data_IF_617471690448
#
_entry.id   IF_617471690448
#
_cell.length_a   1.000
_cell.length_b   1.000
_cell.length_c   1.000
_cell.angle_alpha   90.00
_cell.angle_beta   90.00
_cell.angle_gamma   90.00
#
_symmetry.space_group_name_H-M   'P 1'
#
loop_
_entity.id
_entity.type
_entity.pdbx_description
1 polymer ?
#
# COMPACT_ATOMS: atom_id res chain seq x y z
N UNK A 1 -7.77 -10.93 -73.66
CA UNK A 1 -7.75 -10.08 -72.27
C UNK A 1 -7.72 -11.35 -71.21
N UNK A 2 -6.34 -11.44 -70.75
CA UNK A 2 -6.62 -11.91 -69.12
C UNK A 2 -6.61 -10.74 -68.24
N UNK A 3 -7.76 -11.29 -67.18
CA UNK A 3 -8.16 -10.88 -65.99
C UNK A 3 -6.90 -10.98 -64.95
N UNK A 4 -6.57 -9.61 -64.69
CA UNK A 4 -5.44 -10.17 -63.35
C UNK A 4 -6.53 -9.65 -61.73
N UNK A 5 -6.94 -10.75 -61.29
CA UNK A 5 -7.62 -11.10 -59.95
C UNK A 5 -6.48 -11.10 -59.11
N UNK A 6 -6.25 -10.23 -58.05
CA UNK A 6 -5.92 -9.50 -56.91
C UNK A 6 -4.95 -10.88 -56.04
N UNK A 7 -3.92 -10.37 -56.10
CA UNK A 7 -2.68 -10.65 -55.48
C UNK A 7 -2.53 -9.61 -54.60
N UNK A 8 -3.42 -8.08 -54.26
CA UNK A 8 -3.07 -6.85 -53.58
C UNK A 8 -3.99 -7.55 -52.22
N UNK A 9 -4.82 -7.94 -52.22
CA UNK A 9 -5.66 -8.50 -50.97
C UNK A 9 -5.06 -9.36 -49.93
N UNK A 10 -4.82 -10.59 -50.19
CA UNK A 10 -3.70 -11.62 -49.54
C UNK A 10 -2.61 -10.92 -49.09
N UNK A 11 -1.71 -9.77 -49.95
CA UNK A 11 -0.56 -9.16 -49.15
C UNK A 11 -0.63 -8.56 -47.96
N UNK A 12 -2.18 -7.54 -48.19
CA UNK A 12 -2.56 -6.56 -47.43
C UNK A 12 -3.02 -7.34 -45.80
N UNK A 13 -3.42 -8.51 -45.59
CA UNK A 13 -3.72 -9.26 -44.98
C UNK A 13 -2.84 -9.67 -43.96
N UNK A 14 -1.60 -10.31 -44.28
CA UNK A 14 -0.76 -10.76 -43.92
C UNK A 14 0.24 -9.87 -43.11
N UNK A 15 0.17 -8.73 -43.42
CA UNK A 15 0.82 -7.30 -43.05
C UNK A 15 0.32 -6.59 -41.78
N UNK A 16 -1.58 -7.00 -41.68
CA UNK A 16 -1.74 -6.27 -40.46
C UNK A 16 -1.98 -7.89 -39.35
N UNK A 17 -1.75 -8.80 -39.52
CA UNK A 17 -1.31 -9.60 -38.96
C UNK A 17 -0.03 -9.62 -37.84
N UNK A 18 0.83 -8.96 -39.06
CA UNK A 18 2.85 -8.91 -38.49
C UNK A 18 2.33 -7.47 -37.17
N UNK A 19 2.06 -6.92 -37.09
CA UNK A 19 1.62 -5.59 -35.99
C UNK A 19 1.31 -6.25 -34.85
N UNK A 20 0.40 -7.15 -34.81
CA UNK A 20 -0.50 -7.15 -33.78
C UNK A 20 0.31 -8.26 -32.81
N UNK A 21 1.18 -8.97 -33.14
CA UNK A 21 1.59 -10.39 -33.07
C UNK A 21 3.07 -9.42 -32.83
N UNK A 22 3.47 -9.01 -32.78
CA UNK A 22 4.83 -8.36 -32.61
C UNK A 22 4.32 -6.90 -31.23
N UNK A 23 3.28 -6.66 -31.41
CA UNK A 23 2.84 -6.36 -29.87
C UNK A 23 2.72 -6.99 -29.22
N UNK A 24 2.11 -7.84 -29.42
CA UNK A 24 2.15 -9.16 -28.17
C UNK A 24 3.11 -9.77 -27.74
N UNK A 25 3.87 -10.06 -28.95
CA UNK A 25 5.34 -10.70 -28.07
C UNK A 25 6.56 -9.84 -27.57
N UNK A 26 6.01 -8.32 -27.66
CA UNK A 26 6.87 -7.35 -26.83
C UNK A 26 6.46 -7.09 -25.38
N UNK A 27 4.73 -7.28 -25.53
CA UNK A 27 4.01 -7.62 -23.78
C UNK A 27 4.00 -8.68 -23.57
N UNK A 28 4.79 -9.46 -24.25
CA UNK A 28 5.06 -11.16 -23.21
C UNK A 28 6.47 -11.16 -22.50
N UNK A 29 7.35 -10.12 -23.59
CA UNK A 29 8.66 -9.92 -22.85
C UNK A 29 9.06 -8.77 -21.49
N UNK A 30 7.96 -7.61 -21.73
CA UNK A 30 8.08 -6.73 -20.92
C UNK A 30 6.08 -6.51 -20.31
N UNK A 31 5.98 -7.28 -19.74
CA UNK A 31 4.24 -7.69 -19.27
C UNK A 31 3.69 -6.25 -18.19
N UNK A 32 4.82 -5.74 -17.75
CA UNK A 32 4.51 -4.94 -17.08
C UNK A 32 4.79 -3.31 -17.47
N UNK A 33 5.23 -2.77 -18.70
CA UNK A 33 5.33 -2.18 -19.27
C UNK A 33 4.02 -2.08 -20.44
N UNK A 34 3.45 -3.58 -20.22
CA UNK A 34 2.53 -3.29 -21.61
C UNK A 34 1.70 -2.54 -21.44
N UNK A 35 1.04 -1.80 -23.41
CA UNK A 35 -0.52 -0.97 -22.72
C UNK A 35 -1.66 -2.06 -23.32
N UNK A 36 -2.25 -2.42 -22.26
CA UNK A 36 -3.15 -3.33 -22.87
C UNK A 36 -4.47 -2.39 -23.50
N UNK A 37 -4.51 -1.05 -23.40
CA UNK A 37 -5.16 -0.43 -24.54
C UNK A 37 -4.73 -0.42 -25.77
N UNK A 38 -3.47 -0.46 -25.93
CA UNK A 38 -3.02 -0.70 -27.38
C UNK A 38 -2.98 -2.04 -28.09
N UNK A 39 -3.08 -3.08 -26.88
CA UNK A 39 -3.04 -4.54 -27.47
C UNK A 39 -4.89 -4.71 -28.16
N UNK A 40 -5.38 -4.40 -27.22
CA UNK A 40 -7.14 -4.45 -27.74
C UNK A 40 -7.53 -3.64 -28.77
N UNK A 41 -6.49 -2.53 -29.06
CA UNK A 41 -6.99 -1.56 -30.38
C UNK A 41 -6.00 -2.56 -31.48
N UNK A 42 -5.23 -2.96 -31.08
CA UNK A 42 -4.51 -3.75 -32.60
C UNK A 42 -5.39 -4.61 -32.75
N UNK A 43 -6.09 -5.79 -31.82
CA UNK A 43 -6.57 -6.51 -31.97
C UNK A 43 -8.08 -6.12 -32.69
N UNK A 44 -8.72 -5.21 -32.25
CA UNK A 44 -9.87 -4.31 -33.23
C UNK A 44 -9.58 -4.62 -34.78
N UNK A 45 -8.00 -4.15 -34.57
CA UNK A 45 -8.11 -3.51 -36.33
C UNK A 45 -7.41 -4.78 -37.13
N UNK A 46 -7.05 -5.59 -36.42
CA UNK A 46 -6.85 -6.93 -36.96
C UNK A 46 -7.88 -7.53 -37.75
N UNK A 47 -8.91 -7.83 -36.73
CA UNK A 47 -10.22 -8.23 -36.93
C UNK A 47 -11.22 -7.27 -38.12
N UNK A 48 -11.06 -6.21 -38.33
CA UNK A 48 -11.78 -5.44 -39.08
C UNK A 48 -11.59 -6.44 -40.93
N UNK A 49 -10.69 -6.78 -40.62
CA UNK A 49 -10.06 -7.26 -42.39
C UNK A 49 -11.00 -8.64 -42.30
N UNK A 50 -10.78 -9.02 -41.25
CA UNK A 50 -11.21 -10.96 -41.71
C UNK A 50 -12.81 -10.88 -41.66
N UNK A 51 -12.42 -12.35 -42.66
CA UNK A 51 -14.50 -12.47 -42.08
C UNK A 51 -15.04 -13.30 -41.25
N UNK A 52 -15.87 -13.83 -40.61
CA UNK A 52 -16.36 -14.32 -39.06
C UNK A 52 -15.69 -15.32 -38.89
N UNK A 53 -14.93 -16.44 -39.73
CA UNK A 53 -14.95 -17.64 -39.28
C UNK A 53 -12.95 -17.21 -38.86
N UNK A 54 -12.18 -16.17 -39.54
CA UNK A 54 -10.95 -15.69 -39.39
C UNK A 54 -11.01 -15.05 -38.12
N UNK A 55 -12.43 -13.74 -37.60
CA UNK A 55 -12.20 -12.82 -36.85
C UNK A 55 -12.56 -14.32 -35.58
N UNK A 56 -13.38 -15.28 -35.40
CA UNK A 56 -13.22 -15.92 -34.18
C UNK A 56 -11.72 -16.76 -34.47
N UNK A 57 -10.75 -16.91 -35.10
CA UNK A 57 -9.53 -17.92 -35.34
C UNK A 57 -8.93 -17.11 -34.49
N UNK A 58 -8.67 -15.96 -35.39
CA UNK A 58 -7.65 -14.65 -34.92
C UNK A 58 -8.16 -13.93 -33.23
N UNK A 59 -8.99 -13.81 -33.35
CA UNK A 59 -9.57 -13.16 -31.96
C UNK A 59 -9.11 -14.05 -30.62
N UNK A 60 -9.61 -15.68 -31.09
CA UNK A 60 -9.24 -16.46 -29.81
C UNK A 60 -8.10 -16.88 -29.72
N UNK A 61 -7.59 -17.03 -30.48
CA UNK A 61 -5.16 -16.64 -30.10
C UNK A 61 -5.00 -15.41 -29.43
N UNK A 62 -5.51 -14.28 -30.04
CA UNK A 62 -5.15 -13.26 -29.77
C UNK A 62 -5.65 -12.90 -27.84
N UNK A 63 -7.02 -12.79 -27.53
CA UNK A 63 -7.47 -12.86 -26.79
C UNK A 63 -6.49 -13.87 -25.80
N UNK A 64 -6.51 -15.19 -26.15
CA UNK A 64 -5.33 -15.83 -25.16
C UNK A 64 -4.30 -15.98 -24.51
N UNK A 65 -3.53 -14.82 -25.59
CA UNK A 65 -2.11 -14.33 -25.67
C UNK A 65 -2.11 -12.90 -24.11
N UNK A 66 -3.21 -11.99 -24.62
CA UNK A 66 -3.57 -11.20 -23.82
C UNK A 66 -3.52 -11.54 -22.18
N UNK A 67 -4.71 -12.61 -22.31
CA UNK A 67 -5.21 -13.06 -21.01
C UNK A 67 -3.47 -13.50 -20.42
N UNK A 68 -2.43 -14.60 -21.14
CA UNK A 68 -1.38 -14.79 -20.51
C UNK A 68 -0.48 -13.97 -20.07
N UNK A 69 -0.78 -12.52 -20.84
CA UNK A 69 0.26 -11.68 -20.49
C UNK A 69 -0.14 -10.85 -19.44
N UNK A 70 -1.40 -11.28 -18.98
CA UNK A 70 -2.26 -10.45 -17.49
C UNK A 70 -1.65 -11.25 -16.39
N UNK A 71 -1.82 -12.81 -16.77
CA UNK A 71 -1.28 -13.55 -15.77
C UNK A 71 0.20 -13.34 -15.45
N UNK A 72 1.07 -13.61 -16.18
CA UNK A 72 2.72 -13.10 -16.38
C UNK A 72 2.60 -11.73 -15.21
N UNK A 73 1.73 -10.47 -15.54
CA UNK A 73 2.03 -9.43 -14.94
C UNK A 73 1.41 -9.77 -13.47
N UNK A 74 0.39 -10.23 -13.03
CA UNK A 74 -0.45 -10.68 -11.96
C UNK A 74 1.21 -11.77 -11.08
N UNK A 75 1.67 -12.66 -11.85
CA UNK A 75 2.35 -13.41 -10.88
C UNK A 75 3.70 -12.43 -10.35
N UNK A 76 4.51 -11.52 -11.31
CA UNK A 76 5.50 -10.55 -11.17
C UNK A 76 4.69 -9.62 -9.81
N UNK A 77 3.74 -9.33 -10.32
CA UNK A 77 3.32 -8.04 -8.45
C UNK A 77 2.67 -8.68 -8.16
N UNK A 78 2.70 -10.27 -7.48
CA UNK A 78 2.80 -10.94 -6.62
C UNK A 78 4.09 -11.12 -5.82
N UNK A 79 4.76 -10.95 -6.86
CA UNK A 79 6.62 -11.75 -6.32
C UNK A 79 6.98 -10.17 -5.66
N UNK A 80 6.64 -8.99 -6.37
CA UNK A 80 6.84 -8.38 -5.64
C UNK A 80 6.23 -7.32 -4.23
N UNK A 81 5.38 -8.09 -4.17
CA UNK A 81 4.65 -7.96 -3.00
C UNK A 81 5.18 -8.54 -1.87
N UNK A 82 5.24 -9.84 -2.08
CA UNK A 82 6.08 -10.88 -1.54
C UNK A 82 7.41 -10.79 -0.91
N UNK A 83 8.29 -9.76 -1.81
CA UNK A 83 9.65 -9.76 -1.46
C UNK A 83 9.65 -8.32 -0.66
N UNK A 84 8.74 -7.44 -0.78
CA UNK A 84 8.69 -6.28 0.05
C UNK A 84 8.19 -6.64 1.20
N UNK A 85 6.88 -6.97 1.52
CA UNK A 85 6.40 -7.50 2.93
C UNK A 85 7.84 -8.64 3.88
N UNK A 86 8.04 -9.75 2.86
CA UNK A 86 8.77 -10.39 3.93
C UNK A 86 9.74 -10.19 4.78
N UNK A 87 9.54 -10.28 6.22
CA UNK A 87 10.42 -10.09 7.30
C UNK A 87 11.54 -11.00 7.07
N UNK A 88 11.54 -12.23 6.52
CA UNK A 88 12.72 -13.02 6.34
C UNK A 88 14.09 -12.55 5.64
N UNK A 89 14.24 -11.39 4.93
CA UNK A 89 15.14 -11.00 4.30
C UNK A 89 15.20 -11.32 3.28
N UNK A 90 16.53 -10.64 2.44
CA UNK A 90 16.83 -11.49 1.45
C UNK A 90 17.83 -13.33 2.10
N UNK A 91 17.28 -14.26 1.52
CA UNK A 91 17.88 -15.65 1.84
C UNK A 91 19.44 -15.38 0.68
N UNK A 92 20.21 -15.22 1.97
CA UNK A 92 22.08 -14.99 1.40
C UNK A 92 22.71 -16.91 1.58
N UNK A 93 23.34 -17.02 0.59
CA UNK A 93 24.35 -18.34 0.83
C UNK A 93 25.20 -17.77 1.90
N UNK A 94 25.53 -18.77 2.73
CA UNK A 94 26.60 -18.56 3.51
C UNK A 94 27.82 -18.00 3.48
N UNK A 95 28.59 -18.32 2.46
CA UNK A 95 29.43 -17.72 1.53
C UNK A 95 29.59 -16.47 1.14
N UNK A 96 28.21 -15.54 0.95
CA UNK A 96 28.14 -14.27 0.24
C UNK A 96 28.48 -13.23 0.30
N UNK A 97 29.07 -13.30 1.58
CA UNK A 97 30.05 -12.46 2.09
C UNK A 97 31.75 -12.43 1.84
N UNK A 98 32.18 -13.50 1.25
CA UNK A 98 33.03 -14.34 1.71
C UNK A 98 33.99 -13.78 0.36
N UNK A 99 33.66 -13.05 -0.44
CA UNK A 99 33.94 -12.34 -1.18
C UNK A 99 34.24 -10.77 -1.14
N UNK A 100 33.02 -9.92 -0.15
CA UNK A 100 33.84 -8.88 -0.02
C UNK A 100 34.04 -8.65 1.38
N UNK A 101 34.29 -9.72 2.50
CA UNK A 101 35.20 -9.07 3.54
C UNK A 101 36.68 -9.20 3.28
N UNK A 102 37.33 -7.96 2.65
CA UNK A 102 37.96 -7.48 2.65
C UNK A 102 39.13 -7.73 3.78
N UNK A 103 39.86 -8.51 4.22
CA UNK A 103 41.21 -8.86 5.32
C UNK A 103 41.53 -7.27 5.33
N UNK A 104 41.04 -7.35 6.64
CA UNK A 104 41.65 -5.97 7.29
C UNK A 104 43.31 -5.78 7.46
N UNK A 105 43.86 -5.13 6.65
CA UNK A 105 45.20 -4.35 6.75
C UNK A 105 44.98 -3.17 7.91
N UNK A 106 45.24 -3.94 9.12
CA UNK A 106 45.75 -2.98 10.50
C UNK A 106 46.64 -2.43 9.49
N UNK A 107 46.38 -0.90 9.00
CA UNK A 107 47.60 0.22 9.09
C UNK A 107 48.37 0.93 10.38
N UNK A 108 49.26 0.52 11.15
CA UNK A 108 49.56 1.17 12.23
C UNK A 108 50.03 2.91 12.25
N UNK A 109 49.46 3.27 13.00
CA UNK A 109 49.43 5.14 12.36
C UNK A 109 50.19 5.40 13.63
N UNK A 110 50.41 5.07 14.58
CA UNK A 110 51.18 5.96 15.77
C UNK A 110 51.96 6.11 15.32
N UNK A 111 52.85 5.63 14.35
CA UNK A 111 53.87 6.35 13.72
C UNK A 111 53.67 7.59 13.42
N UNK A 112 52.63 8.28 12.97
CA UNK A 112 52.39 9.18 12.00
C UNK A 112 51.59 10.11 12.99
N UNK A 113 51.82 10.31 14.44
CA UNK A 113 51.17 10.78 15.46
C UNK A 113 52.09 11.22 15.79
N UNK A 114 52.32 13.05 15.76
CA UNK A 114 53.05 13.75 16.42
C UNK A 114 52.56 14.03 18.00
N UNK A 115 53.45 14.42 18.83
CA UNK A 115 52.87 14.44 20.22
C UNK A 115 52.25 15.68 20.57
N UNK A 116 51.35 15.34 21.03
CA UNK A 116 50.13 16.94 21.25
C UNK A 116 50.84 17.50 22.35
N UNK A 117 51.96 19.03 22.11
CA UNK A 117 51.93 19.13 23.63
C UNK A 117 50.59 19.95 24.32
N UNK A 118 50.88 19.19 25.16
CA UNK A 118 49.07 19.43 26.50
C UNK A 118 48.89 20.73 25.97
N UNK A 119 47.20 21.04 25.76
CA UNK A 119 46.70 21.39 25.16
C UNK A 119 45.61 21.97 26.63
N UNK A 120 45.74 23.27 27.37
CA UNK A 120 44.97 22.94 28.77
C UNK A 120 43.73 22.68 28.74
N UNK A 121 43.46 21.54 28.80
CA UNK A 121 41.48 20.81 28.61
C UNK A 121 40.64 22.01 29.61
N UNK A 122 40.11 22.43 29.21
CA UNK A 122 38.94 23.30 29.31
C UNK A 122 37.65 22.11 30.24
N UNK A 123 37.39 21.92 31.30
CA UNK A 123 36.49 21.01 31.67
C UNK A 123 35.03 21.46 31.40
N UNK A 124 34.40 20.60 30.90
CA UNK A 124 33.18 20.41 30.36
C UNK A 124 31.68 21.17 31.05
N UNK A 125 31.47 22.41 31.21
CA UNK A 125 30.83 22.81 31.62
C UNK A 125 28.91 22.48 30.55
N UNK A 126 28.69 21.51 30.91
CA UNK A 126 27.60 21.01 30.48
C UNK A 126 26.31 21.52 31.48
N UNK A 127 25.77 22.58 31.16
CA UNK A 127 24.19 22.91 31.88
C UNK A 127 23.20 22.29 31.38
N UNK A 128 22.56 21.41 31.40
CA UNK A 128 21.59 20.59 30.77
C UNK A 128 20.24 21.85 30.88
N UNK A 129 20.13 22.15 29.69
CA UNK A 129 19.08 22.93 29.17
C UNK A 129 17.58 22.41 29.64
N UNK A 130 16.59 22.25 30.35
CA UNK A 130 15.41 21.50 30.12
C UNK A 130 15.18 22.40 28.46
N UNK A 131 15.01 21.22 27.95
CA UNK A 131 14.03 21.60 26.21
C UNK A 131 14.10 19.93 24.99
N UNK A 132 13.59 19.22 25.64
CA UNK A 132 13.24 18.47 24.33
C UNK A 132 13.77 17.31 23.98
N UNK A 133 14.75 16.58 25.27
CA UNK A 133 15.18 15.39 24.65
C UNK A 133 14.06 14.39 25.51
N UNK A 134 13.31 13.56 25.50
CA UNK A 134 12.62 12.08 26.09
C UNK A 134 13.42 10.90 25.58
N UNK A 135 14.57 10.72 25.40
CA UNK A 135 15.09 9.87 25.11
C UNK A 135 15.98 9.62 26.41
N UNK A 136 15.23 9.37 27.63
CA UNK A 136 16.17 8.55 28.81
C UNK A 136 16.47 7.16 28.28
N UNK A 137 17.51 6.62 29.08
CA UNK A 137 17.71 5.30 29.03
C UNK A 137 16.59 4.76 30.04
N UNK A 138 15.41 4.08 29.50
CA UNK A 138 14.44 3.14 30.22
C UNK A 138 14.60 2.15 30.63
N UNK A 139 15.07 1.71 31.95
CA UNK A 139 15.73 0.23 32.32
C UNK A 139 14.38 -0.85 31.60
N UNK A 140 14.77 -1.84 30.84
CA UNK A 140 13.63 -2.63 29.94
C UNK A 140 13.02 -3.87 30.79
N UNK A 141 13.98 -3.61 32.25
CA UNK A 141 12.97 -4.56 33.60
C UNK A 141 11.80 -3.67 34.06
N UNK A 142 11.71 -2.63 34.15
CA UNK A 142 11.17 -1.89 34.80
C UNK A 142 9.85 -1.44 33.64
N UNK A 143 9.70 -1.24 32.37
CA UNK A 143 8.99 -1.26 31.59
C UNK A 143 8.15 -2.45 30.72
N UNK A 144 8.99 -3.66 31.05
CA UNK A 144 8.77 -5.21 30.94
C UNK A 144 7.11 -5.36 32.14
N UNK A 145 7.75 -4.83 32.95
CA UNK A 145 6.92 -5.05 34.88
C UNK A 145 5.83 -3.82 34.38
N UNK A 146 5.85 -3.01 33.79
CA UNK A 146 4.84 -1.55 33.86
C UNK A 146 3.76 -2.48 32.53
N UNK A 147 4.27 -2.83 31.53
CA UNK A 147 3.12 -3.47 30.61
C UNK A 147 2.66 -4.91 31.31
N UNK A 148 3.07 -5.45 31.96
CA UNK A 148 2.33 -6.68 32.91
C UNK A 148 1.54 -6.28 34.04
N UNK A 149 1.61 -5.32 34.22
CA UNK A 149 0.90 -4.55 35.34
C UNK A 149 -0.24 -3.77 34.62
N UNK A 150 -0.09 -3.08 33.40
CA UNK A 150 -1.34 -3.14 32.72
C UNK A 150 -2.13 -3.89 32.10
N UNK A 151 -1.35 -5.20 31.69
CA UNK A 151 -2.16 -6.21 30.75
C UNK A 151 -2.94 -7.04 32.37
N UNK A 152 -2.60 -6.83 33.27
CA UNK A 152 -3.37 -6.91 34.62
C UNK A 152 -4.75 -6.15 35.09
N UNK A 153 -4.55 -5.20 35.04
CA UNK A 153 -5.09 -3.96 35.10
C UNK A 153 -6.20 -3.88 34.46
N UNK A 154 -6.12 -4.01 32.75
CA UNK A 154 -7.11 -4.33 31.85
C UNK A 154 -7.53 -6.07 31.25
N UNK A 155 -8.41 -6.68 32.33
CA UNK A 155 -8.52 -8.24 31.52
C UNK A 155 -9.82 -8.38 31.16
N UNK A 156 -9.29 -8.35 29.44
CA UNK A 156 -10.05 -8.51 28.40
C UNK A 156 -9.86 -8.21 26.90
N UNK A 157 -8.62 -8.32 26.45
CA UNK A 157 -8.80 -9.04 24.82
C UNK A 157 -7.74 -10.00 24.35
N UNK A 158 -7.50 -11.07 24.39
CA UNK A 158 -6.24 -11.65 23.72
C UNK A 158 -6.11 -11.26 22.07
N UNK A 159 -5.33 -11.10 22.19
CA UNK A 159 -5.00 -10.77 20.43
C UNK A 159 -5.85 -11.36 19.87
N UNK A 160 -6.02 -12.81 20.13
CA UNK A 160 -6.63 -14.22 18.71
C UNK A 160 -8.09 -12.88 19.24
N UNK A 161 -8.91 -12.95 20.18
CA UNK A 161 -10.11 -12.30 20.25
C UNK A 161 -10.53 -10.61 19.32
N UNK A 162 -9.31 -9.77 19.27
CA UNK A 162 -9.15 -8.72 19.01
C UNK A 162 -9.00 -9.01 17.57
N UNK A 163 -8.23 -9.57 16.69
CA UNK A 163 -8.14 -10.11 15.92
C UNK A 163 -9.63 -10.60 15.09
N UNK A 164 -10.13 -11.91 15.67
CA UNK A 164 -11.50 -12.59 15.45
C UNK A 164 -12.88 -11.70 15.07
N UNK A 165 -12.51 -10.54 16.43
CA UNK A 165 -13.50 -9.10 16.28
C UNK A 165 -13.28 -8.22 14.66
N UNK A 166 -12.18 -7.92 14.40
CA UNK A 166 -11.60 -7.49 13.26
C UNK A 166 -11.92 -8.08 12.46
N UNK A 167 -12.21 -9.29 11.80
CA UNK A 167 -12.40 -10.36 10.98
C UNK A 167 -13.86 -10.69 10.74
N UNK A 168 -14.22 -10.65 11.93
CA UNK A 168 -16.21 -10.89 11.96
C UNK A 168 -16.39 -9.38 11.08
N UNK A 169 -16.01 -8.04 11.94
CA UNK A 169 -16.12 -6.88 10.80
C UNK A 169 -16.27 -6.91 9.67
N UNK A 170 -15.13 -7.53 9.20
CA UNK A 170 -14.56 -7.49 7.74
C UNK A 170 -15.83 -7.74 6.59
N UNK A 171 -16.23 -9.07 7.54
CA UNK A 171 -17.14 -9.90 6.79
C UNK A 171 -18.42 -9.54 6.71
N UNK A 172 -19.07 -8.73 7.70
CA UNK A 172 -20.42 -8.18 7.89
C UNK A 172 -20.24 -6.64 7.47
N UNK A 173 -19.61 -5.96 6.54
CA UNK A 173 -19.52 -4.85 6.85
C UNK A 173 -20.74 -4.21 5.94
N UNK A 174 -21.81 -3.15 6.66
CA UNK A 174 -22.73 -2.21 6.35
C UNK A 174 -22.79 -1.13 6.80
N UNK A 175 -21.51 -0.53 6.04
CA UNK A 175 -21.07 0.77 5.95
C UNK A 175 -22.49 1.31 6.00
N UNK A 176 -23.52 1.23 5.49
CA UNK A 176 -24.76 2.40 4.67
C UNK A 176 -25.22 1.85 6.44
N UNK A 177 -25.83 1.47 6.68
CA UNK A 177 -26.71 0.97 8.35
C UNK A 177 -26.16 1.22 8.87
N UNK A 178 -24.20 1.64 9.33
CA UNK A 178 -23.63 1.97 10.02
C UNK A 178 -24.01 3.93 9.70
N UNK A 179 -23.67 4.33 8.64
CA UNK A 179 -23.83 6.04 8.17
C UNK A 179 -25.52 6.42 8.53
N UNK A 180 -25.85 5.00 8.70
CA UNK A 180 -27.69 5.57 8.51
C UNK A 180 -27.61 6.29 10.27
N UNK A 181 -27.40 4.82 10.98
CA UNK A 181 -27.62 5.02 12.31
C UNK A 181 -26.92 6.36 12.95
N UNK A 182 -25.57 6.44 12.94
CA UNK A 182 -24.84 7.72 13.18
C UNK A 182 -25.45 9.21 12.55
N UNK A 183 -26.16 9.50 11.50
CA UNK A 183 -26.97 10.44 10.93
C UNK A 183 -28.23 10.52 11.57
N UNK A 184 -28.91 9.43 11.79
CA UNK A 184 -30.13 9.32 12.81
C UNK A 184 -29.87 9.60 14.19
N UNK A 185 -28.95 9.34 15.11
CA UNK A 185 -28.28 9.91 15.61
C UNK A 185 -28.23 11.13 15.88
N UNK A 186 -27.46 11.30 15.27
CA UNK A 186 -27.19 13.16 15.22
C UNK A 186 -28.48 14.18 15.18
N UNK A 187 -29.02 13.76 14.04
CA UNK A 187 -30.12 14.58 13.70
C UNK A 187 -31.25 14.51 15.09
N UNK A 188 -31.58 13.29 15.52
CA UNK A 188 -32.41 13.50 17.04
C UNK A 188 -32.06 13.98 18.08
N UNK A 189 -30.69 14.68 18.42
CA UNK A 189 -30.14 15.08 19.96
C UNK A 189 -29.80 16.45 19.08
N UNK A 190 -29.66 16.94 17.62
CA UNK A 190 -29.68 17.96 16.79
C UNK A 190 -28.45 18.45 17.17
N UNK A 191 -27.44 17.54 16.76
CA UNK A 191 -25.56 17.79 17.10
C UNK A 191 -25.02 18.14 15.87
N UNK A 192 -24.74 19.27 15.61
CA UNK A 192 -23.55 19.32 14.63
C UNK A 192 -22.16 19.30 14.27
N UNK A 193 -21.79 19.06 15.60
CA UNK A 193 -20.45 19.07 15.35
C UNK A 193 -19.96 17.70 17.34
N UNK A 194 -19.56 16.88 17.49
CA UNK A 194 -19.37 16.05 18.90
C UNK A 194 -17.81 15.87 18.55
N UNK A 195 -17.01 15.39 19.53
CA UNK A 195 -15.83 15.10 19.73
C UNK A 195 -16.10 13.11 19.25
N UNK A 196 -15.27 12.94 18.71
CA UNK A 196 -14.85 11.41 18.60
C UNK A 196 -15.29 10.33 19.17
N UNK A 197 -14.87 10.72 20.38
CA UNK A 197 -15.06 9.76 21.65
C UNK A 197 -16.65 10.10 22.49
N UNK A 198 -16.83 11.22 22.20
CA UNK A 198 -18.05 10.90 22.47
C UNK A 198 -19.25 10.76 21.99
N UNK A 199 -19.50 10.51 20.54
CA UNK A 199 -19.67 9.86 19.90
C UNK A 199 -19.77 8.26 20.34
N UNK A 200 -18.31 7.85 19.89
CA UNK A 200 -18.37 6.21 20.36
C UNK A 200 -19.29 5.73 21.40
N UNK A 201 -19.11 6.46 22.63
CA UNK A 201 -19.77 6.17 23.96
C UNK A 201 -21.33 6.46 23.02
N UNK A 202 -21.84 7.41 22.90
CA UNK A 202 -23.41 7.57 22.63
C UNK A 202 -23.69 6.64 21.46
N UNK A 203 -23.50 6.08 20.19
CA UNK A 203 -23.95 5.22 19.14
C UNK A 203 -23.12 3.54 19.78
N UNK A 204 -22.13 3.69 21.11
CA UNK A 204 -22.02 2.10 21.08
C UNK A 204 -21.49 1.43 20.03
N UNK A 205 -20.93 1.60 19.23
CA UNK A 205 -20.01 1.51 17.99
C UNK A 205 -18.64 1.10 18.23
N UNK A 206 -18.11 -0.53 17.81
CA UNK A 206 -16.82 -0.23 18.07
C UNK A 206 -15.68 1.31 16.91
N UNK A 207 -14.71 1.16 17.48
CA UNK A 207 -13.90 2.34 16.94
C UNK A 207 -13.54 1.52 15.80
N UNK A 208 -12.59 0.57 15.22
CA UNK A 208 -13.16 0.65 14.19
C UNK A 208 -14.13 0.57 12.96
N UNK A 209 -15.61 0.34 13.24
CA UNK A 209 -16.60 0.84 12.71
C UNK A 209 -16.71 1.90 12.30
N UNK A 210 -16.53 2.64 13.24
CA UNK A 210 -16.82 4.42 13.68
C UNK A 210 -15.52 4.65 12.40
N UNK A 211 -14.70 4.07 12.46
CA UNK A 211 -13.29 4.65 11.82
C UNK A 211 -13.83 4.78 10.05
N UNK A 212 -14.60 3.51 10.01
CA UNK A 212 -14.88 2.56 8.36
C UNK A 212 -15.99 3.88 7.86
N UNK A 213 -16.66 3.80 9.07
CA UNK A 213 -18.24 4.78 8.37
C UNK A 213 -18.15 6.19 8.59
N UNK A 214 -16.79 6.82 9.11
CA UNK A 214 -16.66 8.24 9.12
C UNK A 214 -15.97 8.79 7.84
N UNK A 215 -14.75 7.85 7.79
CA UNK A 215 -14.00 7.66 6.10
C UNK A 215 -14.67 7.35 4.91
N UNK A 216 -15.55 6.83 4.92
CA UNK A 216 -16.28 6.09 4.08
C UNK A 216 -18.01 6.54 3.55
N UNK A 217 -18.49 7.29 4.94
CA UNK A 217 -20.05 7.75 4.99
C UNK A 217 -19.93 9.17 4.46
N UNK A 218 -18.89 9.84 4.48
CA UNK A 218 -18.35 11.09 4.15
C UNK A 218 -18.56 12.30 5.14
N UNK A 219 -18.41 11.91 6.34
CA UNK A 219 -18.32 12.82 7.26
C UNK A 219 -17.01 13.53 7.82
N UNK A 220 -17.16 14.90 7.86
CA UNK A 220 -15.79 15.83 8.02
C UNK A 220 -15.77 15.69 9.38
N UNK A 221 -14.00 15.30 9.47
CA UNK A 221 -13.77 15.10 10.51
C UNK A 221 -12.15 16.19 10.69
N UNK A 222 -12.38 16.93 11.67
CA UNK A 222 -11.76 18.54 12.05
C UNK A 222 -10.44 17.55 13.41
N UNK A 223 -9.10 17.82 13.27
CA UNK A 223 -8.48 17.50 14.12
C UNK A 223 -7.80 18.89 15.13
N UNK A 224 -8.72 19.60 16.16
CA UNK A 224 -8.82 20.74 16.77
C UNK A 224 -7.49 20.73 17.75
N UNK A 225 -6.54 20.14 17.75
CA UNK A 225 -5.20 19.38 19.03
C UNK A 225 -3.88 19.62 17.83
N UNK A 226 -3.16 19.08 18.83
CA UNK A 226 -1.93 17.99 18.39
C UNK A 226 -2.18 16.87 17.91
N UNK A 227 -1.36 15.92 17.28
CA UNK A 227 -1.02 14.92 16.59
C UNK A 227 -1.04 13.63 17.84
N UNK A 228 -2.33 13.37 17.78
CA UNK A 228 -2.59 12.02 18.50
C UNK A 228 -3.49 12.47 19.49
N UNK A 229 -4.07 13.54 19.93
CA UNK A 229 -5.08 13.56 20.99
C UNK A 229 -6.60 13.48 20.90
N UNK A 230 -7.05 12.10 20.46
CA UNK A 230 -8.23 11.32 20.58
C UNK A 230 -9.41 12.47 20.95
N UNK A 231 -9.49 13.02 21.89
CA UNK A 231 -10.29 14.19 22.30
C UNK A 231 -10.49 15.15 21.76
N UNK A 232 -9.48 15.10 20.97
CA UNK A 232 -9.21 16.84 19.82
C UNK A 232 -9.73 16.39 18.61
N UNK A 233 -10.32 15.19 18.56
CA UNK A 233 -10.98 14.36 16.83
C UNK A 233 -12.51 15.11 16.69
N UNK A 234 -12.84 16.12 16.52
CA UNK A 234 -14.08 16.44 16.00
C UNK A 234 -15.20 15.75 14.79
N UNK A 235 -15.98 15.39 14.97
CA UNK A 235 -16.43 15.02 13.55
C UNK A 235 -18.01 16.08 13.44
N UNK A 236 -18.18 16.22 12.32
CA UNK A 236 -19.01 16.86 11.68
C UNK A 236 -20.09 16.34 11.08
N UNK A 237 -21.14 16.56 11.64
CA UNK A 237 -22.83 16.32 10.79
C UNK A 237 -22.57 16.47 9.09
N UNK A 238 -22.82 15.91 8.24
CA UNK A 238 -23.22 16.04 6.74
C UNK A 238 -23.50 17.29 6.63
N UNK A 239 -23.20 18.38 6.31
CA UNK A 239 -23.17 19.40 5.39
C UNK A 239 -23.52 19.03 3.99
N UNK A 240 -24.87 19.42 3.63
CA UNK A 240 -25.24 19.68 2.38
C UNK A 240 -23.96 20.21 1.79
N UNK A 241 -22.71 19.74 1.24
CA UNK A 241 -21.88 20.10 -0.01
C UNK A 241 -21.25 19.00 -0.49
N UNK A 242 -21.63 18.14 -1.40
CA UNK A 242 -21.88 17.70 -2.91
C UNK A 242 -22.18 17.15 -3.48
N UNK A 243 -23.23 17.63 -3.80
CA UNK A 243 -23.97 17.42 -5.29
C UNK A 243 -23.61 19.15 -5.71
N UNK A 244 -22.37 18.87 -6.73
CA UNK A 244 -22.03 20.00 -7.52
C UNK A 244 -20.26 19.98 -8.07
N UNK A 245 -19.95 19.03 -8.75
CA UNK A 245 -18.80 19.51 -9.87
C UNK A 245 -17.99 18.17 -10.89
#
# INVERSE_FOLDING_TARGET
MPVAFDGGVMRTIEQLELPLWELLREAAIAPDAADVRQLLNGLDQALCQLDTVGQLQVGAAAIAQIVQVFELRSTLAFEELEATNSEEGPVMPDDAFDRYVRQTMEVDLEQFIEPLESLPRKAPERSIGEGESIVGEIDQAALLQALDQQMRQEPGLTEVEAFNRAIETAHAEDVWAWTEAIEQWMSEHRVVTIPLVQLQAAVRMPLVQMWLTLLLGGFAIEQRGTFYQTEQIWVLGRGEASQSA
#
